data_IF_527778966092
#
_entry.id   IF_527778966092
#
_cell.length_a   1.000
_cell.length_b   1.000
_cell.length_c   1.000
_cell.angle_alpha   90.00
_cell.angle_beta   90.00
_cell.angle_gamma   90.00
#
_symmetry.space_group_name_H-M   'P 1'
#
loop_
_entity.id
_entity.type
_entity.pdbx_description
1 polymer ?
#
# COMPACT_ATOMS: atom_id res chain seq x y z
N UNK A 1 -8.85 15.12 -4.83
CA UNK A 1 -7.77 15.43 -5.34
C UNK A 1 -7.13 14.10 -4.36
N UNK A 2 -6.02 13.49 -4.83
CA UNK A 2 -5.12 12.16 -4.21
C UNK A 2 -3.92 12.74 -3.43
N UNK A 3 -3.57 12.44 -1.94
CA UNK A 3 -2.70 12.22 -1.89
C UNK A 3 -1.32 11.16 -2.28
N UNK A 4 0.18 11.46 -1.89
CA UNK A 4 0.83 10.04 -2.05
C UNK A 4 1.45 9.96 -1.02
N UNK A 5 1.69 8.81 -0.21
CA UNK A 5 2.43 8.06 0.89
C UNK A 5 3.64 7.28 0.26
N UNK A 6 4.71 7.59 -0.05
CA UNK A 6 5.90 7.30 -0.52
C UNK A 6 7.06 6.68 0.63
N UNK A 7 6.38 5.37 1.01
CA UNK A 7 6.88 4.07 1.38
C UNK A 7 7.94 3.52 0.97
N UNK A 8 9.47 3.66 1.76
CA UNK A 8 10.54 3.05 1.35
C UNK A 8 11.68 2.75 2.61
N UNK A 9 12.88 2.34 1.57
CA UNK A 9 13.97 1.77 2.50
C UNK A 9 14.58 2.93 2.77
N UNK A 10 15.45 3.39 4.09
CA UNK A 10 16.39 4.52 4.53
C UNK A 10 17.59 3.97 5.35
N UNK A 11 17.43 2.45 5.12
CA UNK A 11 18.94 1.80 5.76
C UNK A 11 20.29 2.34 5.66
N UNK A 12 20.76 2.84 4.49
CA UNK A 12 21.71 2.80 3.40
C UNK A 12 21.72 4.58 4.05
N UNK A 13 22.48 5.13 3.78
CA UNK A 13 22.97 6.72 4.34
C UNK A 13 23.36 7.26 2.58
N UNK A 14 23.53 6.61 1.83
CA UNK A 14 23.54 6.49 0.55
C UNK A 14 22.55 6.41 -0.53
N UNK A 15 21.48 5.68 0.23
CA UNK A 15 20.49 5.67 -0.76
C UNK A 15 18.52 5.87 0.27
N UNK A 16 18.38 6.80 0.03
CA UNK A 16 17.15 7.03 0.45
C UNK A 16 15.90 6.90 -0.63
N UNK A 17 14.90 5.89 -0.76
CA UNK A 17 14.24 5.54 -1.98
C UNK A 17 12.63 6.43 -1.38
N UNK A 18 12.07 7.07 -0.74
CA UNK A 18 11.06 8.00 -0.27
C UNK A 18 11.99 9.17 -0.59
N UNK A 19 12.89 9.48 -0.76
CA UNK A 19 13.52 11.15 -1.18
C UNK A 19 13.52 10.82 -2.56
N UNK A 20 14.17 9.56 -3.24
CA UNK A 20 14.07 9.77 -4.57
C UNK A 20 12.72 9.55 -5.53
N UNK A 21 11.50 8.90 -4.74
CA UNK A 21 10.52 9.08 -5.49
C UNK A 21 9.57 10.44 -5.07
N UNK A 22 10.14 11.09 -4.19
CA UNK A 22 9.40 12.56 -3.97
C UNK A 22 10.10 13.16 -4.74
N UNK A 23 11.52 13.42 -5.60
CA UNK A 23 11.77 14.01 -6.01
C UNK A 23 11.56 13.98 -7.89
N UNK A 24 10.93 12.75 -8.16
CA UNK A 24 10.23 12.16 -9.26
C UNK A 24 8.81 12.64 -9.22
N UNK A 25 8.19 12.44 -8.55
CA UNK A 25 7.13 13.05 -8.44
C UNK A 25 6.98 14.77 -8.31
N UNK A 26 8.16 15.68 -7.52
CA UNK A 26 8.20 16.99 -7.86
C UNK A 26 8.25 16.89 -9.44
N UNK A 27 9.11 16.29 -9.77
CA UNK A 27 9.71 16.94 -11.21
C UNK A 27 8.47 16.48 -12.32
N UNK A 28 7.50 15.93 -12.18
CA UNK A 28 6.11 15.31 -12.70
C UNK A 28 4.86 16.18 -12.66
N UNK A 29 5.37 17.55 -12.12
CA UNK A 29 4.27 18.57 -11.28
C UNK A 29 3.71 18.33 -10.15
N UNK A 30 3.65 17.43 -9.15
CA UNK A 30 3.07 16.90 -8.04
C UNK A 30 3.30 18.27 -6.81
N UNK A 31 2.33 18.63 -6.20
CA UNK A 31 2.53 19.81 -5.47
C UNK A 31 2.93 18.73 -4.07
N UNK A 32 4.28 20.07 -3.53
CA UNK A 32 4.61 19.00 -2.38
C UNK A 32 3.74 18.68 -1.09
N UNK A 33 3.10 19.64 -1.19
CA UNK A 33 1.84 19.34 0.49
C UNK A 33 1.38 17.82 -0.05
N UNK A 34 1.17 17.29 -1.41
CA UNK A 34 0.51 16.33 -1.50
C UNK A 34 1.32 15.01 -1.40
N UNK A 35 2.78 15.11 -0.77
CA UNK A 35 3.95 14.35 -0.46
C UNK A 35 3.92 14.36 0.47
N UNK A 36 3.84 12.83 1.09
CA UNK A 36 4.34 12.12 2.24
C UNK A 36 5.08 10.96 2.38
N UNK A 37 6.24 11.00 3.47
CA UNK A 37 7.37 10.44 3.33
C UNK A 37 7.46 9.14 4.57
N UNK A 38 7.58 8.03 4.15
CA UNK A 38 7.85 7.02 4.96
C UNK A 38 9.18 6.16 4.86
N UNK A 39 10.11 6.68 5.87
CA UNK A 39 11.19 6.02 5.55
C UNK A 39 11.72 4.84 7.04
N UNK A 40 10.74 4.22 6.93
CA UNK A 40 10.55 2.51 7.82
C UNK A 40 9.59 1.43 6.70
N UNK A 41 9.91 2.06 5.80
CA UNK A 41 9.13 0.90 4.56
C UNK A 41 9.57 -0.52 4.74
N UNK A 42 10.73 -0.69 5.25
CA UNK A 42 11.91 -1.83 4.20
C UNK A 42 11.25 -2.91 4.32
N UNK A 43 10.26 -3.24 4.27
CA UNK A 43 9.10 -4.43 3.68
C UNK A 43 7.74 -4.38 2.99
N UNK A 44 7.52 -4.81 2.03
CA UNK A 44 6.07 -4.56 1.77
C UNK A 44 4.80 -4.80 3.25
N UNK A 45 5.06 -5.67 4.53
CA UNK A 45 4.14 -5.52 5.60
C UNK A 45 4.37 -4.24 6.05
N UNK A 46 6.20 -3.82 6.12
CA UNK A 46 6.24 -2.46 7.05
C UNK A 46 5.31 -1.36 6.47
N UNK A 47 5.54 -1.46 4.97
CA UNK A 47 4.54 -0.64 4.60
C UNK A 47 3.19 -0.44 4.51
N UNK A 48 2.43 -1.62 4.44
CA UNK A 48 0.93 -1.69 4.44
C UNK A 48 0.98 -1.29 6.04
N UNK A 49 1.33 -2.28 7.20
CA UNK A 49 0.98 -1.86 8.46
C UNK A 49 1.17 -0.41 9.03
N UNK A 50 2.19 0.13 8.23
CA UNK A 50 2.41 1.13 8.72
C UNK A 50 1.51 2.39 8.33
N UNK A 51 1.11 2.00 6.51
CA UNK A 51 -0.20 2.99 6.04
C UNK A 51 -1.17 2.75 6.97
N UNK A 52 -1.94 1.62 7.98
CA UNK A 52 -2.59 2.04 8.45
C UNK A 52 -2.30 2.19 9.72
N UNK A 53 -1.46 2.04 10.83
CA UNK A 53 -1.25 2.07 12.12
C UNK A 53 -0.71 3.19 12.26
N UNK A 54 0.22 3.86 11.34
CA UNK A 54 1.23 5.20 12.01
C UNK A 54 -0.13 6.62 10.94
N UNK A 55 -0.05 6.10 9.87
CA UNK A 55 -0.41 6.86 8.43
C UNK A 55 -2.08 7.19 8.79
N UNK A 56 -2.72 6.55 9.46
CA UNK A 56 -4.13 6.55 9.74
C UNK A 56 -4.97 6.26 8.46
N UNK A 57 -4.33 5.58 7.37
CA UNK A 57 -5.11 4.93 6.15
C UNK A 57 -5.79 4.27 5.72
N UNK A 58 -7.35 3.80 6.27
CA UNK A 58 -7.97 2.86 5.94
C UNK A 58 -8.42 2.24 4.42
N UNK A 59 -8.42 3.44 3.19
CA UNK A 59 -8.73 3.38 2.26
C UNK A 59 -7.35 3.24 1.88
N UNK A 60 -6.62 3.07 0.68
CA UNK A 60 -5.43 3.25 -0.34
C UNK A 60 -5.21 2.32 -1.24
N UNK A 61 -4.31 2.93 -2.53
CA UNK A 61 -3.97 2.49 -3.19
C UNK A 61 -2.84 2.00 -3.70
N UNK A 62 -2.00 0.99 -3.49
CA UNK A 62 -0.83 0.31 -3.39
C UNK A 62 -0.13 0.09 -5.11
N UNK A 63 0.57 1.44 -5.01
CA UNK A 63 0.99 1.28 -6.29
C UNK A 63 2.66 0.08 -6.47
N UNK A 64 2.72 -0.77 -7.45
CA UNK A 64 3.99 -1.35 -6.79
C UNK A 64 4.27 -2.61 -8.22
N UNK A 65 5.35 -3.31 -8.38
CA UNK A 65 5.65 -4.38 -9.37
C UNK A 65 4.30 -5.11 -9.46
N UNK A 66 3.75 -6.03 -10.57
CA UNK A 66 2.67 -6.63 -10.49
C UNK A 66 2.90 -7.81 -9.61
N UNK A 67 3.94 -8.44 -9.47
CA UNK A 67 4.44 -9.38 -8.62
C UNK A 67 4.40 -9.32 -7.10
N UNK A 68 4.25 -8.19 -6.45
CA UNK A 68 4.16 -7.48 -5.28
C UNK A 68 2.61 -7.41 -4.72
N UNK A 69 1.89 -7.16 -5.66
CA UNK A 69 0.74 -7.03 -5.51
C UNK A 69 -0.05 -8.18 -4.69
N UNK A 70 0.13 -9.59 -5.28
CA UNK A 70 -0.98 -10.72 -4.68
C UNK A 70 -0.01 -10.51 -2.97
N UNK A 71 1.05 -9.90 -2.68
CA UNK A 71 1.52 -10.18 -0.46
C UNK A 71 1.24 -8.97 -0.53
N UNK A 72 0.98 -7.65 -1.55
CA UNK A 72 0.57 -6.32 -0.43
C UNK A 72 -0.70 -6.60 -0.63
N UNK A 73 -2.14 -6.95 -0.61
CA UNK A 73 -3.26 -7.46 -1.12
C UNK A 73 -3.86 -8.22 -0.04
N UNK A 74 -2.87 -9.27 0.14
CA UNK A 74 -3.09 -10.36 1.06
C UNK A 74 -2.13 -9.70 2.46
N UNK A 75 -1.79 -9.21 2.87
CA UNK A 75 -1.38 -8.44 4.19
C UNK A 75 -2.40 -7.30 4.62
N UNK A 76 -2.99 -6.73 3.46
CA UNK A 76 -4.05 -5.20 3.67
C UNK A 76 -5.54 -6.37 4.69
N UNK A 77 -5.93 -7.29 3.57
CA UNK A 77 -6.88 -8.07 3.56
C UNK A 77 -6.93 -8.68 5.45
N UNK A 78 -5.57 -9.27 5.83
CA UNK A 78 -4.45 -9.63 7.29
C UNK A 78 -5.27 -8.34 8.37
N UNK A 79 -5.04 -7.26 8.00
CA UNK A 79 -4.99 -6.14 8.66
C UNK A 79 -6.12 -5.38 8.78
N UNK A 80 -7.20 -5.85 7.65
CA UNK A 80 -8.64 -5.37 7.80
C UNK A 80 -8.05 -3.77 6.96
N UNK A 81 -7.23 -3.64 6.19
CA UNK A 81 -6.98 -2.68 5.29
C UNK A 81 -7.93 -2.62 3.88
N UNK A 82 -8.78 -1.87 3.95
CA UNK A 82 -9.43 -1.81 2.13
C UNK A 82 -8.34 -1.40 1.14
N UNK A 83 -7.09 -2.44 0.53
CA UNK A 83 -6.41 -1.53 -0.67
C UNK A 83 -6.83 -2.57 -1.88
N UNK A 84 -6.50 -1.51 -2.73
CA UNK A 84 -6.55 -2.36 -4.60
C UNK A 84 -4.73 -1.90 -4.79
N UNK A 85 -4.57 -3.10 -5.32
CA UNK A 85 -3.37 -2.72 -6.04
C UNK A 85 -3.12 -2.62 -6.98
N UNK A 86 -2.05 -1.13 -7.51
CA UNK A 86 -2.03 -0.97 -9.25
C UNK A 86 -0.47 -1.76 -9.57
N UNK A 87 -0.87 -2.56 -10.48
CA UNK A 87 0.31 -3.39 -10.36
C UNK A 87 1.17 -2.59 -11.94
N UNK A 88 2.35 -2.39 -11.91
CA UNK A 88 3.13 -1.85 -12.73
C UNK A 88 3.99 -3.14 -13.52
N UNK A 89 4.00 -3.30 -14.76
CA UNK A 89 5.09 -4.60 -15.74
C UNK A 89 6.29 -4.11 -15.30
N UNK A 90 7.00 -5.09 -14.69
CA UNK A 90 8.59 -4.85 -14.42
C UNK A 90 9.40 -6.19 -15.80
N UNK A 91 10.58 -4.90 -15.79
CA UNK A 91 11.68 -5.24 -17.16
C UNK A 91 11.93 -6.82 -16.96
N UNK A 92 11.95 -7.97 -17.17
CA UNK A 92 11.72 -9.36 -16.94
C UNK A 92 13.74 -9.42 -16.79
N UNK A 93 14.17 -9.50 -16.06
CA UNK A 93 15.51 -10.15 -15.78
C UNK A 93 16.13 -11.20 -16.16
N UNK A 94 17.05 -11.19 -16.77
CA UNK A 94 17.61 -12.44 -17.53
C UNK A 94 18.09 -13.51 -16.88
N UNK A 95 17.69 -13.54 -15.36
CA UNK A 95 17.83 -14.88 -14.38
C UNK A 95 16.87 -14.67 -13.81
N UNK A 96 15.16 -14.30 -14.69
CA UNK A 96 14.18 -15.04 -14.00
C UNK A 96 13.75 -15.82 -13.09
N UNK A 97 14.06 -16.74 -13.09
CA UNK A 97 13.70 -18.51 -12.32
C UNK A 97 14.65 -17.94 -11.09
N UNK A 98 15.58 -17.33 -11.27
CA UNK A 98 16.27 -17.68 -9.91
C UNK A 98 15.59 -16.27 -9.06
N UNK A 99 15.65 -15.39 -9.33
CA UNK A 99 14.87 -14.15 -8.68
C UNK A 99 13.39 -14.40 -8.21
N UNK A 100 12.58 -15.41 -8.66
CA UNK A 100 11.18 -15.62 -8.80
C UNK A 100 11.41 -16.75 -7.80
N UNK A 101 12.13 -17.56 -7.85
CA UNK A 101 12.39 -19.07 -6.43
C UNK A 101 12.60 -18.09 -4.95
N UNK A 102 14.04 -17.18 -4.95
CA UNK A 102 14.60 -16.58 -4.19
C UNK A 102 13.02 -15.22 -3.53
N UNK A 103 12.78 -14.62 -4.28
CA UNK A 103 10.81 -14.06 -3.86
C UNK A 103 10.15 -15.10 -2.97
N UNK A 104 9.86 -16.05 -3.37
CA UNK A 104 8.97 -16.96 -3.33
C UNK A 104 9.08 -17.35 -1.68
N UNK A 105 10.61 -17.58 -1.88
CA UNK A 105 11.06 -17.78 -0.26
C UNK A 105 10.89 -16.80 0.68
N UNK A 106 11.48 -15.42 0.40
CA UNK A 106 11.23 -14.39 0.77
C UNK A 106 10.00 -14.11 1.64
N UNK A 107 8.69 -14.77 0.56
CA UNK A 107 6.91 -14.46 0.61
C UNK A 107 7.20 -15.54 2.09
N UNK A 108 7.33 -16.75 1.72
CA UNK A 108 7.20 -17.80 2.65
C UNK A 108 7.40 -17.53 4.13
N UNK A 109 9.07 -16.85 4.21
CA UNK A 109 9.19 -16.69 5.25
C UNK A 109 8.99 -15.49 6.23
N UNK A 110 8.24 -14.32 5.53
CA UNK A 110 7.61 -12.87 5.99
C UNK A 110 6.19 -13.28 6.39
N UNK A 111 5.75 -14.59 5.63
CA UNK A 111 4.12 -15.40 6.18
C UNK A 111 4.53 -16.07 7.39
N UNK A 112 5.87 -16.62 7.83
CA UNK A 112 6.29 -17.55 8.76
C UNK A 112 6.65 -16.56 9.71
N UNK A 113 7.12 -15.29 9.79
CA UNK A 113 7.59 -14.46 10.52
C UNK A 113 5.88 -13.66 11.40
N UNK A 114 5.24 -13.62 10.48
CA UNK A 114 3.94 -12.86 10.92
C UNK A 114 2.60 -13.80 11.41
N UNK A 115 2.51 -15.19 10.77
CA UNK A 115 1.73 -16.29 11.46
C UNK A 115 2.49 -17.18 12.61
N UNK A 116 4.19 -17.33 13.34
CA UNK A 116 4.39 -17.68 14.01
C UNK A 116 5.02 -17.14 15.05
N UNK A 117 5.67 -16.32 14.56
CA UNK A 117 6.47 -15.66 15.34
C UNK A 117 5.93 -14.43 15.70
N UNK A 118 5.34 -13.72 15.12
CA UNK A 118 4.35 -12.62 16.06
C UNK A 118 5.14 -11.62 15.75
N UNK A 119 5.81 -11.60 15.02
CA UNK A 119 7.17 -10.22 14.39
C UNK A 119 6.54 -8.84 14.19
N UNK A 120 6.66 -8.24 15.20
CA UNK A 120 5.92 -6.40 15.38
C UNK A 120 7.18 -6.06 14.49
N UNK A 121 6.76 -4.61 13.74
CA UNK A 121 7.47 -3.54 13.21
C UNK A 121 8.47 -3.38 14.14
N UNK A 122 10.00 -3.53 13.51
CA UNK A 122 10.84 -2.86 14.32
C UNK A 122 10.62 -1.30 14.77
N UNK A 123 10.17 -0.67 14.33
CA UNK A 123 9.82 0.77 14.45
C UNK A 123 8.66 1.50 14.50
N UNK A 124 7.87 1.42 15.75
CA UNK A 124 6.27 1.82 15.36
C UNK A 124 6.61 3.20 16.03
N UNK A 125 6.40 4.68 14.99
CA UNK A 125 6.73 5.59 15.58
C UNK A 125 5.14 6.35 16.39
N UNK A 126 4.90 7.93 16.44
CA UNK A 126 3.78 8.53 16.79
C UNK A 126 3.40 8.57 15.87
N UNK A 127 1.52 8.38 15.52
CA UNK A 127 0.58 8.32 14.99
C UNK A 127 0.90 9.53 14.11
N UNK A 128 0.54 9.82 12.99
CA UNK A 128 0.59 11.28 11.64
C UNK A 128 -0.21 10.95 10.84
N UNK A 129 -1.54 11.10 11.58
CA UNK A 129 -3.02 10.80 10.58
C UNK A 129 -3.05 11.70 9.22
N UNK A 130 -2.24 11.37 7.95
CA UNK A 130 -2.36 12.05 6.88
C UNK A 130 -3.35 13.03 6.30
N UNK A 131 -4.55 12.21 6.15
CA UNK A 131 -5.92 12.63 5.97
C UNK A 131 -6.30 14.57 6.63
N UNK A 132 -5.33 14.60 7.76
CA UNK A 132 -5.90 16.02 8.61
C UNK A 132 -4.60 16.63 8.40
N UNK A 133 -4.00 16.91 7.54
CA UNK A 133 -2.65 17.38 7.24
C UNK A 133 -2.99 18.02 5.98
N UNK A 134 -3.96 17.54 4.98
CA UNK A 134 -4.18 18.02 4.00
C UNK A 134 -5.39 19.23 3.73
N UNK A 135 -5.27 20.01 2.50
CA UNK A 135 -5.51 21.27 2.56
C UNK A 135 -7.48 21.01 2.08
N UNK A 136 -7.44 19.77 1.51
CA UNK A 136 -9.08 19.59 1.42
C UNK A 136 -9.47 17.70 1.71
N UNK A 137 -10.89 18.13 1.85
CA UNK A 137 -11.05 16.51 2.63
C UNK A 137 -11.14 15.39 1.43
N UNK A 138 -10.65 14.25 1.73
CA UNK A 138 -10.96 12.96 1.06
C UNK A 138 -11.89 12.17 0.68
N UNK A 139 -12.57 11.62 0.11
CA UNK A 139 -13.36 10.62 -0.66
C UNK A 139 -13.50 9.32 -0.49
N UNK A 140 -13.47 7.91 -0.04
CA UNK A 140 -12.74 6.93 -0.37
C UNK A 140 -12.58 6.78 -1.59
N UNK A 141 -11.65 5.72 -2.00
CA UNK A 141 -11.55 5.19 -3.58
C UNK A 141 -12.05 4.27 -3.85
N UNK A 142 -12.97 3.73 -3.08
CA UNK A 142 -13.66 2.90 -3.59
C UNK A 142 -15.32 3.26 -3.68
N UNK A 143 -15.96 3.40 -4.50
CA UNK A 143 -17.40 2.69 -4.48
C UNK A 143 -17.61 2.14 -3.41
N UNK A 144 -18.63 2.31 -2.51
CA UNK A 144 -19.23 1.45 -1.86
C UNK A 144 -20.26 0.34 -2.81
N UNK A 145 -19.62 -0.69 -2.80
CA UNK A 145 -20.94 -1.81 -3.95
C UNK A 145 -22.01 -1.80 -3.32
N UNK A 146 -23.02 -0.60 -3.50
CA UNK A 146 -24.46 -1.30 -2.82
C UNK A 146 -25.21 -2.15 -3.67
N UNK A 147 -25.02 -3.58 -2.91
CA UNK A 147 -26.00 -4.64 -3.50
C UNK A 147 -27.41 -3.56 -4.18
N UNK A 148 -28.09 -3.98 -5.87
CA UNK A 148 -29.17 -3.31 -6.14
C UNK A 148 -30.03 -4.23 -5.36
N UNK A 149 -31.05 -3.40 -4.04
CA UNK A 149 -32.32 -4.14 -3.79
C UNK A 149 -33.23 -4.46 -4.53
N UNK A 150 -32.84 -5.97 -4.20
CA UNK A 150 -34.02 -6.68 -5.21
C UNK A 150 -35.44 -5.83 -5.58
N UNK A 151 -35.67 -5.66 -6.47
CA UNK A 151 -36.67 -5.17 -7.17
C UNK A 151 -37.68 -6.13 -6.82
N UNK A 152 -38.58 -6.10 -5.62
CA UNK A 152 -39.49 -6.49 -5.80
C UNK A 152 -40.86 -6.60 -6.76
N UNK A 153 -40.71 -7.28 -7.98
CA UNK A 153 -41.98 -7.62 -8.47
C UNK A 153 -42.97 -7.30 -8.34
N UNK A 154 -43.93 -6.07 -8.52
CA UNK A 154 -45.00 -5.62 -8.31
C UNK A 154 -45.82 -6.17 -9.36
N UNK A 155 -46.57 -7.18 -8.90
CA UNK A 155 -48.37 -8.21 -9.53
C UNK A 155 -47.96 -7.21 -10.77
N UNK A 156 -48.29 -8.11 -11.51
CA UNK A 156 -49.19 -7.60 -13.05
C UNK A 156 -50.89 -8.06 -12.17
N UNK A 157 -51.49 -7.06 -12.17
CA UNK A 157 -52.93 -7.14 -12.05
C UNK A 157 -53.08 -5.96 -12.64
N UNK A 158 -53.96 -6.28 -13.83
CA UNK A 158 -55.40 -6.18 -14.40
C UNK A 158 -55.12 -6.29 -16.16
#
# INVERSE_FOLDING_TARGET
>A
MKGFLLSGDNAHRSYNEPWTMKRDLLKAGVPEQLIFLDYAGFRTLDSIVRAKQIFNLNDFAVVTQTFHCDRALFIAKYYDADAICVGVPSPMPTSWFNVRVREVFARIKALLDLYIINTQPKFMGPQVPILELLPFQYEPLTPQYVFPEKVSQASATN
#
